data_IF_719847308423
#
_entry.id   IF_719847308423
#
_cell.length_a   1.000
_cell.length_b   1.000
_cell.length_c   1.000
_cell.angle_alpha   90.00
_cell.angle_beta   90.00
_cell.angle_gamma   90.00
#
_symmetry.space_group_name_H-M   'P 1'
#
loop_
_entity.id
_entity.type
_entity.pdbx_description
1 polymer ?
#
# COMPACT_ATOMS: atom_id res chain seq x y z
N UNK A 1 -22.58 1.39 -7.38
CA UNK A 1 -22.42 0.98 -6.15
C UNK A 1 -21.42 0.47 -4.86
N UNK A 2 -21.37 0.91 -3.71
CA UNK A 2 -20.45 0.85 -2.79
C UNK A 2 -20.27 -0.26 -2.61
N UNK A 3 -19.11 -1.05 -3.02
CA UNK A 3 -18.61 -2.84 -2.91
C UNK A 3 -17.92 -2.04 -1.69
N UNK A 4 -18.47 -3.31 -0.50
CA UNK A 4 -18.25 -3.38 0.80
C UNK A 4 -17.06 -4.65 0.63
N UNK A 5 -15.68 -4.13 -0.02
CA UNK A 5 -14.64 -5.10 0.27
C UNK A 5 -13.84 -4.74 1.63
N UNK A 6 -13.85 -5.65 2.55
CA UNK A 6 -13.08 -5.58 3.92
C UNK A 6 -11.54 -5.42 3.06
N UNK A 7 -10.30 -4.74 3.69
CA UNK A 7 -9.26 -4.87 3.61
C UNK A 7 -8.57 -4.97 4.57
N UNK A 8 -7.62 -6.05 4.65
CA UNK A 8 -6.16 -6.24 5.92
C UNK A 8 -5.15 -6.07 5.62
N UNK A 9 -4.85 -4.77 5.91
CA UNK A 9 -3.17 -4.27 5.71
C UNK A 9 -2.32 -5.57 7.11
N UNK A 10 -0.94 -6.30 5.85
CA UNK A 10 -0.10 -7.00 6.88
C UNK A 10 1.32 -6.39 6.64
N UNK A 11 2.25 -5.84 7.60
CA UNK A 11 2.95 -5.27 7.27
C UNK A 11 4.13 -5.67 8.30
N UNK A 12 5.11 -6.35 7.90
CA UNK A 12 6.20 -6.99 8.85
C UNK A 12 7.70 -6.40 8.41
N UNK A 13 8.55 -6.86 8.69
CA UNK A 13 9.77 -6.96 8.72
C UNK A 13 10.21 -8.31 7.85
N UNK A 14 11.28 -8.32 6.95
CA UNK A 14 11.62 -9.44 6.12
C UNK A 14 12.81 -10.16 6.92
N UNK A 15 13.14 -11.33 6.80
CA UNK A 15 14.38 -11.84 7.19
C UNK A 15 15.26 -11.11 6.69
N UNK A 16 15.40 -10.75 5.72
CA UNK A 16 16.34 -9.80 5.44
C UNK A 16 16.44 -8.30 6.02
N UNK A 17 17.27 -8.10 6.77
CA UNK A 17 17.65 -6.40 7.35
C UNK A 17 17.73 -5.40 6.19
N UNK A 18 16.78 -4.01 6.69
CA UNK A 18 16.09 -3.54 5.40
C UNK A 18 15.35 -3.75 4.32
N UNK A 19 15.07 -5.08 4.67
CA UNK A 19 13.67 -5.33 3.73
C UNK A 19 12.33 -5.62 4.67
N UNK A 20 11.47 -5.73 3.82
CA UNK A 20 10.17 -5.62 4.68
C UNK A 20 9.22 -6.10 3.33
N UNK A 21 7.88 -6.41 3.98
CA UNK A 21 6.97 -7.49 3.53
C UNK A 21 5.48 -6.47 3.64
N UNK A 22 5.02 -6.78 2.73
CA UNK A 22 3.22 -6.33 2.69
C UNK A 22 2.25 -7.12 1.84
N UNK A 23 1.24 -7.59 2.60
CA UNK A 23 0.04 -8.22 2.33
C UNK A 23 -1.31 -7.01 2.20
N UNK A 24 -1.93 -7.00 1.49
CA UNK A 24 -3.21 -6.93 1.37
C UNK A 24 -3.91 -8.09 0.84
N UNK A 25 -4.79 -8.09 1.89
CA UNK A 25 -5.96 -8.94 2.11
C UNK A 25 -7.00 -8.46 1.18
N UNK A 26 -8.00 -8.93 0.74
CA UNK A 26 -9.41 -8.43 0.19
C UNK A 26 -10.45 -9.98 0.01
N UNK A 27 -11.54 -9.14 -0.32
CA UNK A 27 -11.96 -10.64 -0.71
C UNK A 27 -12.45 -10.99 -2.08
N UNK A 28 -11.74 -10.51 -2.84
CA UNK A 28 -11.44 -10.59 -4.45
C UNK A 28 -10.54 -10.85 -4.51
N UNK A 29 -9.45 -10.27 -4.23
CA UNK A 29 -7.58 -10.37 -4.51
C UNK A 29 -6.88 -10.26 -3.70
N UNK A 30 -5.97 -10.70 -3.52
CA UNK A 30 -5.05 -10.50 -2.89
C UNK A 30 -3.71 -10.06 -3.04
N UNK A 31 -2.74 -8.55 -2.82
CA UNK A 31 -1.66 -8.63 -3.32
C UNK A 31 -0.62 -8.86 -2.19
N UNK A 32 0.91 -9.66 -2.70
CA UNK A 32 1.37 -10.12 -1.65
C UNK A 32 2.99 -9.56 -2.00
N UNK A 33 3.67 -8.46 -1.24
CA UNK A 33 4.96 -8.01 -1.93
C UNK A 33 5.68 -8.71 -0.51
N UNK A 34 6.81 -9.16 -1.52
CA UNK A 34 7.88 -9.70 -0.40
C UNK A 34 9.51 -9.16 -0.57
N UNK A 35 10.35 -8.54 0.30
CA UNK A 35 11.91 -8.55 0.35
C UNK A 35 12.14 -7.03 0.23
N UNK A 36 11.03 -6.25 -0.14
CA UNK A 36 10.70 -4.63 -0.96
C UNK A 36 11.96 -3.61 0.09
N UNK A 37 12.18 -2.66 -0.30
CA UNK A 37 13.18 -1.57 0.07
C UNK A 37 12.64 -0.22 -0.19
N UNK A 38 13.19 0.68 0.96
CA UNK A 38 12.60 1.76 0.80
C UNK A 38 13.85 2.35 -0.36
N UNK A 39 12.85 3.53 -1.03
CA UNK A 39 13.81 3.94 -2.02
C UNK A 39 13.88 3.09 -3.41
N UNK A 40 13.55 1.83 -3.06
CA UNK A 40 13.55 1.03 -4.69
C UNK A 40 12.50 0.63 -5.17
N UNK A 41 12.57 0.68 -6.38
CA UNK A 41 11.16 0.08 -7.12
C UNK A 41 11.52 -1.31 -7.48
N UNK A 42 10.12 -2.09 -7.96
CA UNK A 42 10.03 -3.72 -8.10
C UNK A 42 8.90 -3.51 -8.66
N UNK A 43 8.68 -4.72 -9.20
CA UNK A 43 7.39 -4.83 -10.07
C UNK A 43 6.41 -6.15 -9.34
N UNK A 44 5.16 -6.07 -9.11
CA UNK A 44 4.43 -6.77 -8.74
C UNK A 44 2.54 -6.34 -8.85
N UNK A 45 2.23 -7.19 -8.86
CA UNK A 45 0.45 -7.46 -9.55
C UNK A 45 -0.39 -6.31 -8.27
N UNK A 46 -0.63 -5.15 -9.01
CA UNK A 46 -1.88 -4.60 -8.20
C UNK A 46 -2.85 -4.80 -7.43
N UNK A 47 -3.72 -4.24 -6.32
CA UNK A 47 -5.32 -4.63 -6.34
C UNK A 47 -6.07 -4.13 -7.80
N UNK A 48 -5.91 -4.10 -8.86
CA UNK A 48 -6.67 -3.94 -9.90
C UNK A 48 -6.41 -4.89 -10.98
N UNK A 49 -4.87 -5.59 -10.39
CA UNK A 49 -4.63 -6.93 -11.39
C UNK A 49 -3.63 -6.80 -12.19
N UNK A 50 -3.55 -5.49 -12.72
CA UNK A 50 -2.87 -5.37 -13.92
C UNK A 50 -0.90 -5.34 -12.69
N UNK A 51 0.11 -5.35 -13.66
CA UNK A 51 1.67 -5.20 -13.56
C UNK A 51 1.56 -4.07 -13.02
N UNK A 52 2.49 -3.79 -12.13
CA UNK A 52 2.81 -1.94 -11.65
C UNK A 52 4.31 -1.99 -11.05
N UNK A 53 4.98 -0.84 -11.83
CA UNK A 53 6.04 -0.73 -11.06
C UNK A 53 5.63 0.28 -9.62
N UNK A 54 6.31 -0.22 -8.56
CA UNK A 54 5.52 0.36 -7.38
C UNK A 54 6.94 0.45 -6.33
N UNK A 55 6.94 1.44 -5.64
CA UNK A 55 8.07 2.22 -4.85
C UNK A 55 7.71 2.71 -3.53
N UNK A 56 8.11 2.38 -2.09
CA UNK A 56 7.95 2.39 -1.05
C UNK A 56 8.60 3.44 -0.73
N UNK A 57 8.28 5.04 0.14
CA UNK A 57 9.24 5.78 0.66
C UNK A 57 8.87 6.31 2.14
N UNK A 58 9.98 6.46 2.97
CA UNK A 58 9.32 6.81 4.55
C UNK A 58 10.17 7.86 4.90
N UNK A 59 9.51 9.29 5.20
CA UNK A 59 9.58 10.45 5.39
C UNK A 59 9.15 11.19 6.29
N UNK A 60 9.29 11.99 7.05
CA UNK A 60 8.87 12.66 8.06
C UNK A 60 7.67 12.27 8.96
N UNK A 61 7.99 10.70 9.27
CA UNK A 61 6.98 9.71 9.80
C UNK A 61 5.92 9.63 9.32
N UNK A 62 5.48 9.45 7.43
CA UNK A 62 4.75 9.15 6.43
C UNK A 62 5.29 8.37 5.89
N UNK A 63 4.80 7.13 5.35
CA UNK A 63 5.22 6.09 4.49
C UNK A 63 4.25 6.33 3.15
N UNK A 64 5.35 7.14 1.87
CA UNK A 64 4.41 6.79 0.71
C UNK A 64 4.51 5.48 0.01
N UNK A 65 3.40 4.72 -0.59
CA UNK A 65 3.52 3.58 -1.70
C UNK A 65 3.23 4.35 -3.30
N UNK A 66 3.92 4.10 -3.60
CA UNK A 66 3.74 4.73 -5.34
C UNK A 66 3.63 3.69 -6.01
N UNK A 67 2.70 3.68 -7.18
CA UNK A 67 2.16 3.14 -7.90
C UNK A 67 2.24 3.20 -9.70
N UNK A 68 2.64 2.67 -10.98
CA UNK A 68 2.43 3.05 -11.90
C UNK A 68 2.17 1.61 -12.70
N UNK A 69 1.41 1.91 -13.25
CA UNK A 69 1.30 0.16 -14.04
C UNK A 69 2.00 0.56 -15.41
N UNK A 70 2.46 -0.74 -15.55
CA UNK A 70 3.95 -1.20 -16.65
C UNK A 70 3.04 -0.77 -18.22
N UNK A 71 1.81 -1.09 -17.91
CA UNK A 71 0.91 -0.62 -19.26
C UNK A 71 0.38 0.41 -19.81
N UNK A 72 0.18 1.08 -18.65
CA UNK A 72 -0.52 2.66 -18.80
C UNK A 72 0.49 3.76 -17.99
N UNK A 73 2.25 3.55 -18.25
CA UNK A 73 2.85 4.33 -17.45
C UNK A 73 2.70 6.19 -17.48
N UNK A 74 1.98 6.77 -18.14
CA UNK A 74 2.21 7.81 -18.52
C UNK A 74 0.73 8.26 -17.57
N UNK A 75 0.10 7.65 -17.62
CA UNK A 75 -1.29 8.02 -16.89
C UNK A 75 -1.93 7.48 -15.59
N UNK A 76 -1.27 6.70 -15.16
CA UNK A 76 -1.83 5.63 -13.85
C UNK A 76 -1.07 5.64 -12.73
N UNK A 77 -0.51 6.67 -12.54
CA UNK A 77 0.66 7.14 -11.05
C UNK A 77 -0.58 7.50 -10.52
N UNK A 78 -0.11 6.56 -9.12
CA UNK A 78 -0.96 6.52 -7.77
C UNK A 78 -0.16 6.90 -6.95
N UNK A 79 -0.22 7.48 -6.05
CA UNK A 79 0.09 7.88 -4.98
C UNK A 79 -0.75 7.83 -3.90
N UNK A 80 -0.24 6.47 -2.35
CA UNK A 80 -0.50 6.11 -1.17
C UNK A 80 -0.37 6.59 -0.31
N UNK A 81 -0.40 6.85 1.14
CA UNK A 81 0.58 8.02 1.93
C UNK A 81 -0.60 7.24 3.34
N UNK A 82 0.71 6.96 4.32
CA UNK A 82 0.56 5.79 5.27
C UNK A 82 0.88 6.80 6.19
N UNK A 83 0.27 6.85 7.92
CA UNK A 83 0.46 7.66 8.91
C UNK A 83 0.11 7.19 9.88
N UNK A 84 -0.39 6.55 11.06
CA UNK A 84 -0.01 6.49 12.59
C UNK A 84 -0.94 7.61 13.05
N UNK A 85 -1.99 7.21 13.35
CA UNK A 85 -3.13 8.56 14.43
C UNK A 85 -2.97 8.46 15.88
N UNK A 86 -3.28 9.69 16.70
CA UNK A 86 -3.28 9.43 18.31
C UNK A 86 -3.92 8.28 18.59
N UNK A 87 -4.69 8.03 18.12
CA UNK A 87 -5.41 6.28 18.31
C UNK A 87 -4.76 4.93 18.15
N UNK A 88 -3.74 5.33 17.44
CA UNK A 88 -2.65 3.88 16.92
C UNK A 88 -3.84 3.41 15.99
N UNK A 89 -4.26 4.27 15.33
CA UNK A 89 -4.55 3.78 13.61
C UNK A 89 -3.94 3.64 12.94
N UNK A 90 -3.59 2.55 11.43
CA UNK A 90 -3.46 2.89 10.55
C UNK A 90 -3.88 3.86 9.79
N UNK A 91 -3.43 5.07 9.25
CA UNK A 91 -4.31 6.15 8.39
C UNK A 91 -3.61 5.71 6.85
N UNK A 92 -4.93 5.18 5.86
CA UNK A 92 -4.20 5.29 4.33
C UNK A 92 -5.21 6.21 4.09
N UNK A 93 -4.50 7.62 3.54
CA UNK A 93 -4.81 8.45 2.41
C UNK A 93 -4.30 8.16 0.84
N UNK A 94 -5.69 8.55 -0.21
CA UNK A 94 -5.06 8.80 -1.39
C UNK A 94 -5.88 9.91 -2.06
N UNK A 95 -5.07 10.47 -3.13
CA UNK A 95 -5.35 11.83 -3.64
C UNK A 95 -4.89 11.74 -4.97
N UNK A 96 -6.22 11.48 -5.71
CA UNK A 96 -6.06 11.82 -6.89
C UNK A 96 -7.43 13.05 -7.68
N UNK A 97 -6.30 13.90 -8.60
CA UNK A 97 -7.11 15.25 -9.05
C UNK A 97 -8.02 15.74 -8.01
N UNK A 98 -7.70 16.17 -7.02
CA UNK A 98 -8.23 17.01 -5.41
C UNK A 98 -9.28 16.34 -4.87
N UNK A 99 -9.58 14.70 -5.68
CA UNK A 99 -9.92 13.94 -4.73
C UNK A 99 -9.34 13.13 -3.34
N UNK A 100 -9.69 13.17 -2.17
CA UNK A 100 -9.20 12.61 -1.09
C UNK A 100 -9.91 11.69 -0.42
N UNK A 101 -9.60 10.47 -0.19
CA UNK A 101 -9.68 8.84 -0.01
C UNK A 101 -9.20 8.68 1.51
N UNK A 102 -9.42 8.69 2.31
CA UNK A 102 -8.91 7.85 3.70
C UNK A 102 -9.51 6.75 3.90
N UNK A 103 -8.93 5.80 4.55
CA UNK A 103 -9.13 4.56 5.59
C UNK A 103 -8.34 4.63 6.83
N UNK A 104 -9.25 3.93 7.42
CA UNK A 104 -8.51 4.08 8.91
C UNK A 104 -8.53 2.15 8.91
N UNK A 105 -7.62 1.74 9.77
CA UNK A 105 -7.24 0.24 9.86
C UNK A 105 -7.25 0.19 11.40
N UNK A 106 -7.51 -0.82 11.95
CA UNK A 106 -7.82 -1.04 13.54
C UNK A 106 -6.40 -1.56 13.72
N UNK A 107 -5.49 -1.62 14.20
CA UNK A 107 -5.07 -2.59 14.60
C UNK A 107 -5.17 -3.83 14.86
N UNK A 108 -5.13 -5.18 14.75
CA UNK A 108 -5.54 -6.51 14.56
C UNK A 108 -4.40 -7.03 15.44
N UNK A 109 -4.35 -7.78 16.26
CA UNK A 109 -3.57 -9.30 16.88
C UNK A 109 -3.46 -10.27 16.22
N UNK A 110 -2.80 -10.56 15.40
CA UNK A 110 -2.15 -11.89 14.99
C UNK A 110 -2.44 -13.00 16.24
N UNK A 111 -3.84 -13.67 16.09
CA UNK A 111 -4.00 -14.58 17.08
C UNK A 111 -3.34 -15.84 16.60
#
# INVERSE_FOLDING_TARGET
MIKLAGLTKIISANQEAGKYNMENLTSKKNTNYQGWELGKSFEAPGLDGNQHQITFDFKNEELSEHHIRLNEPDTSAETYFYTIDDQNQLVMRMENNGIVCRRWFKKVEQK
#
